data_IF_012508546808
#
_entry.id   IF_012508546808
#
_cell.length_a   1.000
_cell.length_b   1.000
_cell.length_c   1.000
_cell.angle_alpha   90.00
_cell.angle_beta   90.00
_cell.angle_gamma   90.00
#
_symmetry.space_group_name_H-M   'P 1'
#
loop_
_entity.id
_entity.type
_entity.pdbx_description
1 polymer ?
#
# COMPACT_ATOMS: atom_id res chain seq x y z
N UNK A 1 24.65 -19.40 7.26
CA UNK A 1 24.53 -18.48 6.78
C UNK A 1 25.48 -16.79 7.25
N UNK A 2 26.31 -15.77 6.41
CA UNK A 2 26.29 -14.75 7.47
C UNK A 2 25.31 -13.59 6.77
N UNK A 3 24.50 -13.24 8.37
CA UNK A 3 23.85 -12.43 8.50
C UNK A 3 24.46 -10.66 7.83
N UNK A 4 23.71 -10.08 7.30
CA UNK A 4 24.59 -9.11 6.41
C UNK A 4 24.22 -7.89 8.12
N UNK A 5 25.32 -6.57 8.38
CA UNK A 5 25.31 -5.86 9.35
C UNK A 5 24.10 -5.32 9.62
N UNK A 6 23.66 -4.58 10.43
CA UNK A 6 22.43 -4.26 10.91
C UNK A 6 22.37 -2.84 9.75
N UNK A 7 23.42 -1.72 9.15
CA UNK A 7 23.16 -0.77 8.69
C UNK A 7 23.21 -0.94 7.03
N UNK A 8 23.65 -2.13 6.64
CA UNK A 8 23.73 -2.79 5.49
C UNK A 8 22.48 -2.97 4.92
N UNK A 9 21.96 -3.79 6.05
CA UNK A 9 20.73 -4.42 5.72
C UNK A 9 19.50 -3.64 5.76
N UNK A 10 19.96 -1.95 5.87
CA UNK A 10 18.80 -1.43 5.81
C UNK A 10 19.28 -0.22 5.18
N UNK A 11 20.38 -0.23 4.51
CA UNK A 11 20.70 0.39 3.36
C UNK A 11 20.58 0.72 2.20
N UNK A 12 19.72 2.09 1.56
CA UNK A 12 18.90 1.68 -0.06
C UNK A 12 19.64 2.65 -0.48
N UNK A 13 20.73 2.68 -0.31
CA UNK A 13 21.61 3.64 -1.61
C UNK A 13 22.66 3.51 -2.72
N UNK A 14 23.12 3.91 -3.20
CA UNK A 14 23.87 3.17 -4.59
C UNK A 14 24.76 2.40 -4.18
N UNK A 15 25.30 1.27 -5.25
CA UNK A 15 25.84 0.18 -5.16
C UNK A 15 25.10 -0.99 -4.39
N UNK A 16 23.93 -1.41 -4.15
CA UNK A 16 23.34 -2.29 -3.59
C UNK A 16 23.97 -3.55 -4.30
N UNK A 17 24.32 -4.43 -3.18
CA UNK A 17 25.08 -5.97 -3.22
C UNK A 17 23.65 -6.38 -3.40
N UNK A 18 23.58 -7.12 -4.76
CA UNK A 18 22.36 -8.18 -5.56
C UNK A 18 23.10 -9.26 -5.55
N UNK A 19 22.32 -10.59 -5.18
CA UNK A 19 22.86 -11.97 -5.79
C UNK A 19 22.43 -12.28 -6.82
N UNK A 20 23.19 -12.78 -7.85
CA UNK A 20 23.24 -13.45 -9.12
C UNK A 20 22.64 -14.86 -9.24
N UNK A 21 21.64 -15.36 -9.94
CA UNK A 21 21.72 -16.69 -10.19
C UNK A 21 21.31 -17.09 -11.51
N UNK A 22 21.71 -18.23 -12.24
CA UNK A 22 21.75 -18.64 -13.29
C UNK A 22 20.59 -19.59 -13.39
N UNK A 23 19.52 -19.61 -13.66
CA UNK A 23 18.16 -19.98 -14.28
C UNK A 23 17.95 -20.65 -15.58
N UNK A 24 18.08 -22.05 -15.52
CA UNK A 24 17.87 -22.69 -16.90
C UNK A 24 16.01 -22.42 -17.31
N UNK A 25 16.03 -22.07 -18.17
CA UNK A 25 14.63 -22.26 -18.49
C UNK A 25 14.38 -22.75 -20.02
N UNK A 26 13.03 -23.26 -20.59
CA UNK A 26 12.94 -23.52 -21.67
C UNK A 26 13.66 -23.24 -23.31
N UNK A 27 14.42 -23.82 -23.45
CA UNK A 27 15.75 -23.27 -24.31
C UNK A 27 16.29 -22.33 -24.14
N UNK A 28 17.13 -21.83 -23.02
CA UNK A 28 18.25 -20.80 -22.31
C UNK A 28 18.09 -20.63 -21.22
N UNK A 29 19.91 -19.91 -20.87
CA UNK A 29 19.69 -19.51 -19.60
C UNK A 29 18.97 -18.21 -19.12
N UNK A 30 18.57 -18.08 -18.10
CA UNK A 30 18.58 -16.78 -17.53
C UNK A 30 19.57 -15.97 -16.40
N UNK A 31 19.56 -14.96 -16.25
CA UNK A 31 20.27 -14.29 -15.33
C UNK A 31 19.00 -13.61 -14.60
N UNK A 32 19.01 -14.08 -13.22
CA UNK A 32 17.82 -13.56 -12.06
C UNK A 32 19.00 -13.01 -11.39
N UNK A 33 18.66 -11.85 -10.79
CA UNK A 33 18.74 -10.98 -9.96
C UNK A 33 18.15 -10.68 -8.73
N UNK A 34 18.58 -11.29 -7.59
CA UNK A 34 17.67 -11.13 -6.43
C UNK A 34 18.11 -10.16 -5.40
N UNK A 35 17.16 -9.97 -4.30
CA UNK A 35 17.97 -9.03 -2.91
C UNK A 35 18.30 -10.07 -2.58
N UNK A 36 19.60 -9.68 -1.64
CA UNK A 36 20.47 -10.73 -0.40
C UNK A 36 19.57 -11.12 0.25
N UNK A 37 20.07 -12.39 1.39
CA UNK A 37 19.54 -12.44 2.71
C UNK A 37 19.38 -11.67 3.72
N UNK A 38 19.20 -11.24 4.51
CA UNK A 38 19.21 -9.79 5.53
C UNK A 38 18.66 -8.45 4.70
N UNK A 39 18.80 -8.57 3.67
CA UNK A 39 17.88 -7.01 3.47
C UNK A 39 16.44 -6.70 3.84
N UNK A 40 16.41 -5.75 4.62
CA UNK A 40 15.54 -5.39 5.08
C UNK A 40 14.57 -4.95 4.09
N UNK A 41 13.24 -5.79 3.68
CA UNK A 41 12.46 -5.14 2.70
C UNK A 41 11.13 -5.84 2.92
N UNK A 42 10.04 -5.32 2.66
CA UNK A 42 9.19 -5.84 2.68
C UNK A 42 8.07 -5.67 1.59
N UNK A 43 7.36 -6.47 0.82
CA UNK A 43 6.24 -6.48 -0.71
C UNK A 43 5.11 -6.96 -0.23
N UNK A 44 4.08 -6.45 -0.84
CA UNK A 44 2.98 -7.24 -0.99
C UNK A 44 2.45 -7.21 -2.32
N UNK A 45 1.98 -8.10 -2.81
CA UNK A 45 0.80 -7.85 -4.04
C UNK A 45 -0.57 -8.42 -4.24
N UNK A 46 -1.06 -7.30 -4.40
CA UNK A 46 -2.83 -8.10 -4.44
C UNK A 46 -3.49 -7.49 -6.23
N UNK A 47 -4.85 -8.09 -6.37
CA UNK A 47 -5.29 -7.23 -7.97
C UNK A 47 -6.86 -6.99 -6.97
N UNK A 48 -6.99 -5.21 -7.28
CA UNK A 48 -8.44 -4.43 -6.68
C UNK A 48 -8.18 -3.18 -7.77
N UNK A 49 -9.48 -3.28 -7.99
CA UNK A 49 -10.29 -2.52 -9.00
C UNK A 49 -9.62 -3.40 -10.72
N UNK A 50 -9.35 -4.05 -10.72
CA UNK A 50 -8.74 -4.64 -11.89
C UNK A 50 -7.17 -4.37 -11.92
N UNK A 51 -6.84 -3.26 -11.61
CA UNK A 51 -4.96 -3.56 -11.25
C UNK A 51 -4.92 -4.28 -10.03
N UNK A 52 -3.23 -4.43 -10.92
CA UNK A 52 -2.26 -5.16 -10.00
C UNK A 52 -1.58 -4.51 -9.07
N UNK A 53 -1.25 -4.53 -7.58
CA UNK A 53 -0.36 -3.60 -6.95
C UNK A 53 0.48 -4.00 -6.44
N UNK A 54 1.79 -3.15 -6.34
CA UNK A 54 2.61 -3.66 -5.41
C UNK A 54 2.81 -2.96 -4.16
N UNK A 55 2.08 -3.68 -3.12
CA UNK A 55 1.93 -3.09 -1.60
C UNK A 55 3.65 -3.03 -0.91
N UNK A 56 3.96 -1.58 -0.18
CA UNK A 56 4.89 -1.50 0.43
C UNK A 56 4.58 -0.13 1.82
N UNK A 57 6.19 0.31 2.38
CA UNK A 57 6.11 1.00 2.84
C UNK A 57 7.35 1.88 2.21
N UNK A 58 7.32 3.33 2.72
CA UNK A 58 8.29 4.21 2.11
C UNK A 58 9.82 3.85 1.98
N UNK A 59 9.85 2.52 2.92
CA UNK A 59 12.13 2.13 2.62
C UNK A 59 11.96 0.81 1.59
N UNK A 60 10.38 0.48 1.30
CA UNK A 60 10.50 -0.99 -0.06
C UNK A 60 10.20 0.04 -1.43
N UNK A 61 9.73 1.04 -1.07
CA UNK A 61 9.51 2.19 -2.58
C UNK A 61 10.66 2.28 -2.68
N UNK A 62 11.30 2.78 -2.12
CA UNK A 62 12.90 3.33 -2.33
C UNK A 62 14.04 2.43 -2.81
N UNK A 63 13.44 1.26 -2.23
CA UNK A 63 14.51 -0.24 -2.78
C UNK A 63 14.26 -0.36 -4.17
N UNK A 64 12.81 -0.64 -4.11
CA UNK A 64 11.76 -0.86 -5.76
C UNK A 64 12.38 0.14 -6.82
N UNK A 65 12.86 1.46 -6.67
CA UNK A 65 13.02 2.39 -7.45
C UNK A 65 14.51 2.39 -7.50
N UNK A 66 15.64 2.18 -7.08
CA UNK A 66 16.47 1.38 -7.14
C UNK A 66 17.01 -0.05 -7.89
N UNK A 67 16.07 -1.35 -7.90
CA UNK A 67 16.11 -2.02 -8.41
C UNK A 67 15.50 -1.63 -10.26
N UNK A 68 14.43 -0.54 -10.22
CA UNK A 68 14.10 -0.30 -11.34
C UNK A 68 15.18 0.64 -12.01
N UNK A 69 15.42 1.76 -11.51
CA UNK A 69 16.34 2.42 -11.90
C UNK A 69 17.37 1.78 -12.60
N UNK A 70 18.73 1.12 -11.43
CA UNK A 70 19.55 0.08 -12.03
C UNK A 70 19.39 -0.47 -13.05
N UNK A 71 18.38 -1.14 -13.67
CA UNK A 71 17.60 -1.74 -14.37
C UNK A 71 18.45 -1.25 -15.51
N UNK A 72 17.54 0.04 -15.61
CA UNK A 72 17.76 1.00 -16.99
C UNK A 72 18.94 0.72 -17.56
N UNK A 73 19.96 0.68 -16.56
CA UNK A 73 21.30 0.82 -17.08
C UNK A 73 21.74 -0.31 -17.41
N UNK A 74 21.77 -1.22 -16.81
CA UNK A 74 22.58 -2.71 -15.96
C UNK A 74 21.79 -3.71 -16.84
N UNK A 75 20.57 -3.60 -17.56
CA UNK A 75 20.01 -4.82 -17.95
C UNK A 75 20.62 -4.89 -19.40
N UNK A 76 20.81 -6.84 -19.71
CA UNK A 76 21.05 -7.45 -20.22
C UNK A 76 20.24 -8.23 -20.97
N UNK A 77 20.26 -8.95 -22.48
CA UNK A 77 19.07 -10.05 -22.67
C UNK A 77 19.27 -10.96 -21.60
N UNK A 78 17.96 -11.41 -21.34
CA UNK A 78 17.73 -12.55 -20.72
C UNK A 78 18.05 -12.10 -19.22
N UNK A 79 18.01 -11.22 -18.53
CA UNK A 79 18.82 -10.58 -17.30
C UNK A 79 16.37 -10.27 -16.70
N UNK A 80 16.80 -10.71 -15.44
CA UNK A 80 15.30 -10.19 -14.91
C UNK A 80 15.75 -10.01 -13.41
N UNK A 81 15.30 -8.89 -13.06
CA UNK A 81 15.14 -9.19 -11.55
C UNK A 81 13.70 -9.20 -10.76
N UNK A 82 14.09 -10.13 -9.23
CA UNK A 82 13.21 -11.15 -8.93
C UNK A 82 13.31 -10.22 -7.45
N UNK A 83 12.24 -10.62 -6.65
CA UNK A 83 11.69 -10.49 -5.37
C UNK A 83 10.68 -11.64 -4.78
N UNK A 84 11.05 -12.39 -3.86
CA UNK A 84 10.35 -13.51 -3.48
C UNK A 84 10.63 -13.50 -2.31
N UNK A 85 10.13 -15.02 -1.56
CA UNK A 85 9.43 -15.05 -0.36
C UNK A 85 9.81 -14.46 0.53
N UNK A 86 11.14 -14.63 0.65
CA UNK A 86 11.88 -13.86 2.14
C UNK A 86 11.38 -12.02 2.27
N UNK A 87 11.10 -11.56 1.35
CA UNK A 87 10.95 -10.18 1.29
C UNK A 87 9.59 -9.64 1.04
N UNK A 88 8.42 -11.02 0.94
CA UNK A 88 7.27 -10.99 0.41
C UNK A 88 6.34 -11.25 2.05
N UNK A 89 5.33 -10.44 2.22
CA UNK A 89 4.37 -10.07 3.34
C UNK A 89 3.01 -10.83 2.59
N UNK A 90 2.28 -10.80 3.43
CA UNK A 90 0.85 -11.36 3.09
C UNK A 90 0.14 -9.94 2.59
N UNK A 91 -1.00 -10.07 1.99
CA UNK A 91 -1.55 -9.06 1.57
C UNK A 91 -2.36 -7.88 2.81
N UNK A 92 -1.96 -6.72 3.08
CA UNK A 92 -2.38 -5.92 4.27
C UNK A 92 -3.65 -5.67 4.58
N UNK A 93 -4.54 -6.34 3.51
CA UNK A 93 -6.07 -6.15 4.16
C UNK A 93 -6.90 -6.95 4.25
N UNK A 94 -6.46 -8.38 4.15
CA UNK A 94 -7.38 -9.59 4.43
C UNK A 94 -5.82 -10.63 4.29
N UNK A 95 -4.66 -10.75 4.64
CA UNK A 95 -3.60 -11.84 4.54
C UNK A 95 -3.83 -12.75 3.79
N UNK A 96 -4.36 -12.78 2.14
CA UNK A 96 -3.64 -13.72 1.63
C UNK A 96 -2.45 -13.23 0.60
N UNK A 97 -1.85 -14.46 0.33
CA UNK A 97 -0.55 -14.40 -0.24
C UNK A 97 -0.29 -13.68 -0.99
N UNK A 98 1.16 -12.92 -0.98
CA UNK A 98 1.27 -12.13 -2.27
C UNK A 98 2.26 -13.23 -3.15
N UNK A 99 2.24 -12.95 -4.82
CA UNK A 99 2.75 -13.01 -5.54
C UNK A 99 4.21 -12.88 -5.92
N UNK A 100 5.48 -13.67 -6.04
CA UNK A 100 6.63 -12.97 -6.03
C UNK A 100 6.70 -11.98 -7.24
N UNK A 101 7.68 -10.84 -7.36
CA UNK A 101 7.49 -9.94 -8.37
C UNK A 101 8.49 -9.85 -9.17
N UNK A 102 8.33 -10.02 -10.18
CA UNK A 102 9.54 -10.15 -11.60
C UNK A 102 9.62 -8.45 -12.64
N UNK A 103 10.86 -7.66 -12.11
CA UNK A 103 11.07 -7.02 -13.29
C UNK A 103 11.50 -7.51 -14.25
N UNK A 104 11.11 -7.20 -15.09
CA UNK A 104 11.46 -7.28 -16.67
C UNK A 104 11.89 -6.49 -17.52
N UNK A 105 13.20 -6.22 -18.37
CA UNK A 105 13.37 -5.04 -18.80
C UNK A 105 12.96 -5.73 -20.49
N UNK A 106 11.79 -4.96 -20.96
CA UNK A 106 10.76 -5.41 -22.06
C UNK A 106 11.40 -4.80 -23.28
N UNK A 107 12.02 -4.09 -23.16
CA UNK A 107 13.47 -4.31 -24.14
C UNK A 107 14.44 -5.04 -24.97
N UNK A 108 14.79 -5.64 -24.09
CA UNK A 108 15.58 -6.56 -24.72
C UNK A 108 15.85 -8.14 -23.93
N UNK A 109 14.77 -8.70 -23.09
CA UNK A 109 14.33 -9.58 -22.29
C UNK A 109 12.81 -9.97 -22.32
N UNK A 110 12.77 -11.38 -23.34
CA UNK A 110 11.40 -11.85 -24.16
C UNK A 110 10.95 -12.56 -22.45
N UNK A 111 9.98 -12.54 -22.08
CA UNK A 111 9.38 -13.40 -20.92
C UNK A 111 7.55 -13.79 -20.74
N UNK A 112 7.73 -14.83 -21.56
CA UNK A 112 6.03 -15.39 -21.79
C UNK A 112 6.12 -16.20 -20.64
N UNK A 113 5.03 -16.83 -20.57
CA UNK A 113 4.14 -17.51 -19.17
C UNK A 113 4.61 -18.82 -19.16
N UNK A 114 5.64 -19.37 -20.01
CA UNK A 114 6.66 -20.85 -19.96
C UNK A 114 7.83 -20.23 -19.20
N UNK A 115 8.25 -19.36 -19.66
CA UNK A 115 9.79 -18.62 -18.85
C UNK A 115 9.08 -18.67 -17.06
N UNK A 116 7.92 -17.77 -17.55
CA UNK A 116 7.52 -17.39 -16.16
C UNK A 116 6.68 -18.77 -15.03
N UNK A 117 6.23 -20.18 -15.78
CA UNK A 117 6.25 -20.95 -15.02
C UNK A 117 7.31 -21.75 -14.49
N UNK A 118 8.49 -21.71 -15.67
CA UNK A 118 9.85 -22.16 -15.23
C UNK A 118 10.87 -21.36 -14.33
N UNK A 119 10.52 -20.39 -14.16
CA UNK A 119 11.25 -19.96 -12.65
C UNK A 119 10.40 -20.09 -11.74
N UNK A 120 9.24 -19.80 -11.64
CA UNK A 120 8.24 -20.29 -10.39
C UNK A 120 8.52 -21.40 -9.78
N UNK A 121 8.50 -22.20 -10.53
CA UNK A 121 8.89 -23.79 -10.42
C UNK A 121 10.27 -23.67 -9.58
N UNK A 122 11.09 -23.31 -9.56
CA UNK A 122 12.36 -23.16 -8.84
C UNK A 122 12.69 -22.18 -7.70
N UNK A 123 11.70 -21.65 -7.12
CA UNK A 123 11.43 -20.87 -6.04
C UNK A 123 11.70 -21.59 -4.81
N UNK A 124 11.87 -21.27 -4.22
CA UNK A 124 12.87 -20.07 -3.47
C UNK A 124 14.05 -20.33 -4.00
N UNK A 125 14.99 -19.29 -4.64
CA UNK A 125 16.44 -19.42 -5.43
C UNK A 125 17.30 -19.55 -4.12
N UNK A 126 18.33 -20.57 -3.68
CA UNK A 126 19.21 -20.68 -2.85
C UNK A 126 20.45 -20.41 -3.94
N UNK A 127 21.58 -20.69 -3.11
CA UNK A 127 22.98 -21.17 -3.45
C UNK A 127 23.12 -19.57 -4.92
N UNK A 128 23.44 -18.71 -4.69
CA UNK A 128 23.77 -17.61 -5.67
C UNK A 128 25.38 -17.72 -6.38
N UNK A 129 25.09 -17.87 -7.83
CA UNK A 129 26.04 -18.03 -8.46
C UNK A 129 27.35 -16.27 -8.73
N UNK A 130 27.00 -15.75 -8.02
CA UNK A 130 27.84 -14.61 -7.52
C UNK A 130 27.12 -13.39 -7.11
N UNK A 131 27.71 -12.49 -6.73
CA UNK A 131 26.97 -11.14 -6.47
C UNK A 131 27.47 -10.08 -7.52
N UNK A 132 26.35 -9.32 -7.52
CA UNK A 132 26.47 -7.95 -8.82
C UNK A 132 26.35 -6.83 -7.53
N UNK A 133 27.27 -5.70 -8.28
CA UNK A 133 27.08 -4.38 -7.62
C UNK A 133 26.03 -3.73 -7.96
N UNK A 134 24.88 -3.44 -7.71
CA UNK A 134 23.99 -2.98 -8.52
C UNK A 134 23.91 -1.25 -8.75
N UNK A 135 24.62 -0.44 -9.45
CA UNK A 135 24.42 1.10 -9.55
C UNK A 135 23.56 1.54 -10.04
N UNK A 136 23.06 2.76 -9.65
CA UNK A 136 21.69 3.32 -9.36
C UNK A 136 22.67 4.67 -9.85
N UNK A 137 23.21 5.33 -10.60
CA UNK A 137 23.94 6.75 -11.47
C UNK A 137 23.19 7.18 -11.98
N UNK A 138 23.55 8.74 -10.91
CA UNK A 138 22.69 9.56 -11.20
C UNK A 138 20.91 9.57 -10.15
N UNK A 139 20.76 8.52 -9.65
CA UNK A 139 18.95 8.82 -9.47
C UNK A 139 18.67 9.85 -7.89
N UNK A 140 20.09 9.80 -7.57
CA UNK A 140 19.68 10.97 -5.69
C UNK A 140 19.89 12.28 -6.34
N UNK A 141 20.79 12.65 -7.57
CA UNK A 141 20.88 13.75 -8.29
C UNK A 141 19.64 14.40 -9.16
N UNK A 142 18.95 12.84 -9.30
CA UNK A 142 17.80 13.33 -10.35
C UNK A 142 16.87 13.74 -9.40
N UNK A 143 16.29 13.36 -8.24
CA UNK A 143 15.93 13.19 -6.93
C UNK A 143 15.52 14.57 -6.81
N UNK A 144 16.58 15.27 -6.79
CA UNK A 144 16.46 16.48 -5.96
C UNK A 144 15.90 17.90 -7.07
N UNK A 145 14.60 18.49 -6.06
CA UNK A 145 13.11 19.04 -6.42
C UNK A 145 13.59 19.96 -7.64
N UNK A 146 14.57 20.64 -7.69
CA UNK A 146 14.63 21.64 -9.09
C UNK A 146 14.88 20.51 -10.55
N UNK A 147 15.76 19.24 -10.11
CA UNK A 147 16.06 18.66 -11.12
C UNK A 147 14.67 17.74 -11.94
N UNK A 148 14.04 16.86 -10.47
CA UNK A 148 13.04 16.30 -10.84
C UNK A 148 12.49 16.88 -11.18
N UNK A 149 11.86 18.70 -11.23
CA UNK A 149 10.70 19.16 -11.59
C UNK A 149 11.12 19.46 -13.73
N UNK A 150 12.36 19.36 -13.56
CA UNK A 150 12.74 19.49 -15.57
C UNK A 150 12.62 18.09 -16.02
N UNK A 151 12.71 16.63 -15.10
CA UNK A 151 13.03 15.38 -15.73
C UNK A 151 11.06 15.16 -15.65
N UNK A 152 10.66 16.03 -15.22
CA UNK A 152 8.74 15.36 -14.78
C UNK A 152 8.92 16.13 -16.05
N UNK A 153 8.68 17.28 -16.80
CA UNK A 153 8.31 17.74 -17.51
C UNK A 153 8.35 17.32 -19.00
N UNK A 154 9.72 16.56 -19.06
CA UNK A 154 9.81 15.65 -19.69
C UNK A 154 9.62 14.58 -20.37
N UNK A 155 9.05 13.64 -18.92
CA UNK A 155 8.58 12.72 -18.82
C UNK A 155 7.18 12.19 -19.35
N UNK A 156 6.35 13.57 -18.55
CA UNK A 156 4.63 13.52 -18.61
C UNK A 156 4.34 13.01 -19.97
N UNK A 157 5.68 14.13 -20.80
CA UNK A 157 5.00 13.90 -22.54
C UNK A 157 5.28 12.75 -23.36
N UNK A 158 4.96 11.70 -22.64
CA UNK A 158 5.86 10.01 -23.13
C UNK A 158 4.74 9.41 -22.64
N UNK A 159 4.52 8.36 -23.72
CA UNK A 159 3.23 7.40 -23.49
C UNK A 159 4.05 5.93 -22.98
N UNK A 160 3.40 6.33 -21.93
CA UNK A 160 3.67 4.83 -20.95
C UNK A 160 3.38 3.41 -21.95
N UNK A 161 4.16 2.74 -22.67
CA UNK A 161 3.62 1.21 -23.28
C UNK A 161 4.36 -0.01 -22.26
N UNK A 162 4.73 0.01 -21.45
CA UNK A 162 4.68 -0.92 -20.24
C UNK A 162 3.81 -1.77 -19.57
N UNK A 163 3.93 -2.85 -18.98
CA UNK A 163 2.80 -3.77 -18.75
C UNK A 163 2.92 -4.34 -16.94
N UNK A 164 1.87 -4.24 -16.53
CA UNK A 164 1.74 -5.06 -15.12
C UNK A 164 0.95 -6.14 -15.23
N UNK A 165 1.60 -7.86 -15.47
CA UNK A 165 0.54 -8.47 -15.40
C UNK A 165 0.88 -9.51 -14.53
N UNK A 166 -0.02 -10.19 -14.17
CA UNK A 166 0.08 -11.73 -13.65
C UNK A 166 0.42 -12.67 -14.54
N UNK A 167 1.39 -13.41 -14.37
CA UNK A 167 1.74 -14.53 -15.38
C UNK A 167 2.59 -16.22 -14.43
N UNK A 168 1.87 -16.73 -14.62
CA UNK A 168 1.68 -18.18 -13.72
C UNK A 168 1.77 -17.95 -12.08
N UNK A 169 1.30 -16.94 -11.60
CA UNK A 169 1.18 -16.52 -10.65
C UNK A 169 2.54 -15.83 -10.08
N UNK A 170 3.17 -15.33 -11.18
CA UNK A 170 4.54 -14.27 -11.07
C UNK A 170 3.80 -13.14 -10.91
N UNK A 171 4.11 -11.77 -10.39
CA UNK A 171 3.68 -10.13 -10.36
C UNK A 171 4.62 -9.52 -11.41
N UNK A 172 4.15 -9.77 -12.77
CA UNK A 172 5.85 -9.35 -13.72
C UNK A 172 5.35 -7.65 -14.41
N UNK A 173 6.31 -6.94 -13.77
CA UNK A 173 6.22 -5.09 -14.12
C UNK A 173 7.42 -5.40 -15.28
N UNK A 174 6.74 -5.28 -16.39
CA UNK A 174 7.63 -4.85 -17.83
C UNK A 174 7.95 -3.39 -18.63
N UNK A 175 8.48 -2.65 -18.07
CA UNK A 175 8.53 -1.67 -18.33
C UNK A 175 9.30 -1.53 -20.37
N UNK A 176 8.76 -1.18 -21.10
CA UNK A 176 8.82 -1.23 -22.84
C UNK A 176 10.52 -0.39 -22.82
N UNK A 177 11.39 0.15 -22.45
CA UNK A 177 11.87 0.91 -22.88
C UNK A 177 12.67 1.56 -21.17
N UNK A 178 14.20 1.54 -21.24
CA UNK A 178 15.07 1.89 -20.38
C UNK A 178 14.74 3.18 -19.73
N UNK A 179 13.88 4.63 -20.54
CA UNK A 179 13.37 5.28 -20.05
C UNK A 179 12.18 5.28 -19.05
N UNK A 180 11.23 4.53 -19.82
CA UNK A 180 10.05 4.15 -19.12
C UNK A 180 10.48 3.54 -17.64
N UNK A 181 11.53 2.47 -17.63
CA UNK A 181 12.17 1.67 -16.22
C UNK A 181 12.41 3.05 -15.40
N UNK A 182 13.01 4.21 -15.56
CA UNK A 182 13.41 5.46 -15.10
C UNK A 182 12.23 6.00 -14.38
N UNK A 183 11.61 5.79 -15.51
CA UNK A 183 10.03 6.77 -15.23
C UNK A 183 9.37 6.06 -13.67
N UNK A 184 9.21 4.87 -13.96
CA UNK A 184 8.53 4.35 -12.68
C UNK A 184 9.40 4.13 -11.63
N UNK A 185 11.13 3.82 -11.36
CA UNK A 185 11.87 4.28 -10.73
C UNK A 185 11.58 5.51 -9.80
N UNK A 186 11.56 7.10 -10.94
CA UNK A 186 11.10 8.18 -9.78
C UNK A 186 9.84 8.30 -9.43
N UNK A 187 9.02 7.48 -9.98
CA UNK A 187 7.56 7.51 -9.65
C UNK A 187 7.31 7.24 -8.23
N UNK A 188 8.29 6.23 -7.88
CA UNK A 188 8.21 4.73 -6.65
C UNK A 188 9.06 5.61 -5.89
N UNK A 189 10.44 6.24 -6.37
CA UNK A 189 11.12 6.85 -5.51
C UNK A 189 10.70 8.19 -4.70
N UNK A 190 9.70 9.02 -5.48
CA UNK A 190 9.02 10.31 -5.13
C UNK A 190 7.92 9.89 -4.39
N UNK A 191 7.14 8.55 -3.82
CA UNK A 191 6.11 8.24 -3.02
C UNK A 191 6.19 8.68 -1.48
N UNK A 192 5.48 9.40 -0.72
CA UNK A 192 5.49 10.18 0.64
C UNK A 192 4.73 10.05 1.98
N UNK A 193 4.60 8.99 2.64
CA UNK A 193 3.27 9.07 3.48
C UNK A 193 3.36 9.57 4.60
N UNK A 194 4.29 10.85 4.65
CA UNK A 194 4.35 11.96 5.33
C UNK A 194 2.53 12.79 5.20
N UNK A 195 1.95 12.53 4.00
CA UNK A 195 0.44 13.40 3.91
C UNK A 195 -0.46 12.87 4.81
N UNK A 196 -1.53 13.94 5.02
CA UNK A 196 -2.94 13.04 6.05
C UNK A 196 -3.26 12.24 5.77
N UNK A 197 -3.45 11.20 4.38
CA UNK A 197 -3.83 9.85 4.55
C UNK A 197 -3.15 8.52 5.11
N UNK A 198 -1.62 8.96 5.49
CA UNK A 198 -0.39 7.99 5.62
C UNK A 198 -0.11 6.82 4.88
N UNK A 199 -0.44 7.30 3.16
CA UNK A 199 -0.15 6.56 1.92
C UNK A 199 0.01 7.45 0.80
N UNK A 200 0.76 6.74 0.05
CA UNK A 200 0.78 7.84 -1.23
C UNK A 200 0.91 6.30 -2.35
N UNK A 201 0.42 6.75 -3.49
CA UNK A 201 0.68 5.68 -4.70
C UNK A 201 0.68 6.74 -6.18
N UNK A 202 1.19 5.59 -7.06
CA UNK A 202 1.74 5.80 -8.67
C UNK A 202 1.47 4.69 -9.45
N UNK A 203 0.85 5.16 -10.83
CA UNK A 203 0.13 4.33 -11.56
C UNK A 203 1.42 3.47 -12.70
N UNK A 204 0.96 2.53 -12.96
CA UNK A 204 2.26 1.94 -13.93
C UNK A 204 1.95 1.30 -15.38
N UNK A 205 2.05 1.91 -16.23
CA UNK A 205 2.00 1.57 -17.44
C UNK A 205 0.68 2.58 -18.13
N UNK A 206 0.26 2.40 -19.72
CA UNK A 206 -0.65 2.70 -20.26
C UNK A 206 -2.12 2.67 -19.37
N UNK A 207 -2.84 3.99 -19.25
CA UNK A 207 -4.56 4.18 -19.01
C UNK A 207 -5.10 3.72 -20.42
N UNK A 208 -5.68 2.78 -20.05
CA UNK A 208 -6.72 1.72 -21.42
C UNK A 208 -8.08 1.59 -20.48
N UNK A 209 -8.86 2.73 -20.19
CA UNK A 209 -10.37 2.60 -19.06
C UNK A 209 -9.59 1.90 -17.49
N UNK A 210 -8.65 2.40 -17.42
CA UNK A 210 -7.80 1.39 -16.21
C UNK A 210 -6.87 1.51 -15.97
N UNK A 211 -5.60 1.31 -15.09
CA UNK A 211 -4.23 1.32 -15.50
C UNK A 211 -4.07 -0.63 -14.93
N UNK A 212 -2.74 -0.79 -15.41
CA UNK A 212 -2.19 -2.24 -15.44
C UNK A 212 -2.14 -2.64 -13.91
N UNK A 213 -1.23 -1.90 -13.31
CA UNK A 213 -0.27 -1.69 -12.15
C UNK A 213 -0.66 -0.13 -11.11
N UNK A 214 -0.14 -0.42 -9.90
CA UNK A 214 -0.02 0.49 -9.26
C UNK A 214 0.65 -0.01 -7.66
N UNK A 215 1.99 1.14 -8.10
CA UNK A 215 2.73 1.12 -6.26
C UNK A 215 2.15 1.83 -5.36
N UNK A 216 2.02 1.34 -4.53
CA UNK A 216 1.18 1.77 -3.72
C UNK A 216 2.09 1.64 -1.98
N UNK A 217 1.78 2.89 -1.26
CA UNK A 217 2.81 2.83 -0.25
C UNK A 217 2.00 2.84 1.13
N UNK A 218 2.30 2.56 2.10
CA UNK A 218 1.83 3.04 3.40
C UNK A 218 2.25 3.21 4.51
N UNK A 219 2.42 4.26 5.45
CA UNK A 219 3.22 4.34 6.69
C UNK A 219 2.91 2.90 7.42
N UNK A 220 1.87 3.19 7.67
CA UNK A 220 1.31 1.67 8.47
C UNK A 220 1.25 0.23 7.96
N UNK A 221 2.50 -0.08 7.13
CA UNK A 221 2.38 -1.03 6.00
C UNK A 221 2.60 -2.37 7.24
N UNK A 222 3.37 -2.24 7.62
CA UNK A 222 3.61 -3.56 8.98
C UNK A 222 2.47 -3.89 9.63
N UNK A 223 2.58 -2.97 10.29
CA UNK A 223 1.36 -3.04 11.26
C UNK A 223 -0.04 -3.37 10.85
N UNK A 224 -0.21 -2.74 9.14
CA UNK A 224 -2.00 -3.45 8.45
C UNK A 224 -1.43 -4.83 8.26
N UNK A 225 -0.22 -5.47 7.87
CA UNK A 225 0.21 -6.72 7.63
C UNK A 225 -0.40 -7.59 8.87
N UNK A 226 0.22 -7.21 10.28
CA UNK A 226 0.09 -8.23 11.61
C UNK A 226 -1.78 -7.84 11.49
N UNK A 227 -2.49 -6.90 11.36
CA UNK A 227 -3.81 -6.88 11.82
C UNK A 227 -4.75 -8.03 10.72
N UNK A 228 -4.01 -7.76 9.49
CA UNK A 228 -4.55 -8.78 8.48
C UNK A 228 -4.36 -9.99 8.91
N UNK A 229 -3.06 -10.52 8.92
CA UNK A 229 -2.80 -12.11 9.52
C UNK A 229 -3.80 -12.18 10.84
N UNK A 230 -3.82 -11.44 11.89
CA UNK A 230 -4.57 -11.60 13.38
C UNK A 230 -6.01 -12.05 12.89
N UNK A 231 -6.27 -10.99 12.09
CA UNK A 231 -7.96 -11.38 11.53
C UNK A 231 -8.71 -12.32 11.23
N UNK A 232 -7.29 -12.53 9.91
CA UNK A 232 -7.73 -13.85 9.49
C UNK A 232 -7.24 -15.00 10.39
N UNK A 233 -6.69 -15.46 11.41
CA UNK A 233 -6.06 -16.30 12.24
C UNK A 233 -7.54 -16.70 12.94
N UNK A 234 -8.30 -15.29 13.47
CA UNK A 234 -9.54 -15.62 14.35
C UNK A 234 -10.49 -15.78 13.53
N UNK A 235 -10.69 -15.31 12.37
CA UNK A 235 -11.97 -15.87 11.21
C UNK A 235 -11.62 -17.01 11.42
N UNK A 236 -10.85 -18.02 10.66
CA UNK A 236 -10.12 -19.21 10.24
C UNK A 236 -10.81 -20.03 11.93
N UNK A 237 -10.17 -19.68 13.02
CA UNK A 237 -10.14 -20.35 13.98
C UNK A 237 -11.80 -20.56 14.17
N UNK A 238 -12.97 -19.80 13.81
CA UNK A 238 -14.52 -19.80 14.16
C UNK A 238 -14.97 -21.37 13.34
N UNK A 239 -16.12 -22.17 13.74
CA UNK A 239 -16.49 -23.16 13.45
C UNK A 239 -17.35 -22.40 11.82
N UNK A 240 -17.90 -21.04 11.83
CA UNK A 240 -18.56 -20.99 10.75
C UNK A 240 -17.81 -20.24 9.77
N UNK A 241 -16.32 -20.73 9.31
CA UNK A 241 -15.44 -19.56 8.79
C UNK A 241 -15.64 -19.89 7.16
N UNK A 242 -15.97 -19.01 6.47
CA UNK A 242 -16.29 -19.17 4.78
C UNK A 242 -15.45 -19.58 4.31
N UNK A 243 -15.71 -20.36 3.77
CA UNK A 243 -14.71 -21.39 2.66
C UNK A 243 -14.88 -20.62 1.42
N UNK A 244 -15.12 -20.19 0.75
CA UNK A 244 -15.56 -19.54 -0.88
C UNK A 244 -14.10 -18.23 -0.48
N UNK A 245 -13.36 -17.86 -0.83
CA UNK A 245 -12.73 -16.94 -0.88
C UNK A 245 -12.54 -15.02 -0.65
N UNK A 246 -13.53 -15.38 -1.10
CA UNK A 246 -14.33 -13.61 -1.42
C UNK A 246 -15.34 -13.21 -0.37
N UNK A 247 -16.06 -13.75 0.16
CA UNK A 247 -16.78 -14.09 1.75
C UNK A 247 -15.46 -14.17 2.60
N UNK A 248 -14.36 -14.49 2.69
CA UNK A 248 -13.66 -15.17 3.26
C UNK A 248 -12.98 -13.66 3.93
N UNK A 249 -12.20 -13.22 2.80
CA UNK A 249 -11.68 -11.53 2.38
C UNK A 249 -12.77 -10.84 3.31
N UNK A 250 -13.73 -10.85 3.08
CA UNK A 250 -14.92 -10.01 3.64
C UNK A 250 -15.03 -9.82 5.18
N UNK A 251 -15.24 -11.51 5.28
CA UNK A 251 -15.64 -11.21 7.01
C UNK A 251 -13.98 -11.01 7.43
N UNK A 252 -12.69 -11.18 6.76
CA UNK A 252 -11.23 -11.22 7.49
C UNK A 252 -11.23 -9.23 7.56
N UNK A 253 -11.48 -8.57 6.78
CA UNK A 253 -11.42 -7.15 6.43
C UNK A 253 -12.39 -6.87 7.82
N UNK A 254 -13.41 -7.51 8.00
CA UNK A 254 -14.30 -6.76 9.16
C UNK A 254 -13.77 -7.05 10.79
N UNK A 255 -13.74 -8.90 10.51
CA UNK A 255 -12.62 -8.73 11.78
C UNK A 255 -11.66 -7.97 12.25
N UNK A 256 -10.82 -7.29 11.04
CA UNK A 256 -9.69 -6.29 11.30
C UNK A 256 -9.86 -5.00 11.64
N UNK A 257 -11.54 -5.00 11.41
CA UNK A 257 -11.69 -3.54 12.37
C UNK A 257 -11.50 -3.75 14.15
N UNK A 258 -12.30 -4.58 14.28
CA UNK A 258 -12.11 -5.20 15.75
C UNK A 258 -10.88 -5.01 15.89
N UNK A 259 -10.22 -5.79 15.57
CA UNK A 259 -8.52 -6.13 15.98
C UNK A 259 -8.40 -4.61 15.88
N UNK A 260 -8.37 -3.65 14.83
CA UNK A 260 -7.79 -2.15 15.06
C UNK A 260 -8.20 -1.44 16.09
N UNK A 261 -9.26 -1.92 16.89
CA UNK A 261 -10.26 -1.42 17.62
C UNK A 261 -10.95 -0.33 17.23
N UNK A 262 -11.33 -0.26 15.65
CA UNK A 262 -12.04 0.83 15.03
C UNK A 262 -13.81 0.41 15.02
N UNK A 263 -14.37 -0.74 15.18
CA UNK A 263 -15.42 -1.08 14.96
C UNK A 263 -16.48 -0.56 15.14
N UNK A 264 -16.03 0.15 16.17
CA UNK A 264 -17.37 1.13 16.98
C UNK A 264 -17.56 2.67 16.15
N UNK A 265 -16.74 2.75 15.23
CA UNK A 265 -16.71 4.20 14.41
C UNK A 265 -17.30 4.06 12.95
N UNK A 266 -17.85 2.48 12.54
CA UNK A 266 -18.48 1.89 11.62
C UNK A 266 -20.23 2.02 12.24
N UNK A 267 -20.69 3.79 11.84
CA UNK A 267 -21.99 3.94 12.29
C UNK A 267 -22.74 3.39 11.40
N UNK A 268 -22.79 2.75 9.95
CA UNK A 268 -23.54 2.47 9.06
C UNK A 268 -22.97 1.12 7.94
N UNK A 269 -23.29 -0.12 7.86
CA UNK A 269 -23.96 -1.00 7.90
C UNK A 269 -24.87 -1.41 6.90
N UNK A 270 -24.66 -2.04 6.22
CA UNK A 270 -26.03 -2.33 4.79
C UNK A 270 -26.38 -4.05 5.67
N UNK A 271 -27.32 -4.20 6.26
CA UNK A 271 -27.96 -5.30 6.54
C UNK A 271 -29.42 -5.32 6.50
N UNK A 272 -30.16 -6.93 6.43
CA UNK A 272 -31.37 -7.25 6.09
C UNK A 272 -32.08 -6.26 5.05
N UNK A 273 -31.83 -6.04 4.07
CA UNK A 273 -32.28 -4.87 2.62
C UNK A 273 -32.31 -3.45 2.71
N UNK A 274 -31.40 -2.76 4.25
CA UNK A 274 -31.35 -1.34 4.80
C UNK A 274 -29.95 -1.37 5.03
N UNK A 275 -30.24 0.44 5.30
CA UNK A 275 -29.07 0.79 6.27
C UNK A 275 -29.40 0.79 7.46
N UNK A 276 -28.57 0.40 8.65
CA UNK A 276 -28.76 0.48 9.88
C UNK A 276 -27.49 0.24 10.60
N UNK A 277 -27.86 0.79 11.78
CA UNK A 277 -26.05 1.57 12.84
C UNK A 277 -25.83 -0.06 12.75
N UNK A 278 -24.40 0.04 12.83
CA UNK A 278 -23.40 -0.85 12.84
C UNK A 278 -22.94 -1.36 14.05
N UNK A 279 -23.09 -3.04 14.26
CA UNK A 279 -23.28 -3.37 15.87
C UNK A 279 -22.35 -2.37 16.82
N UNK A 280 -21.38 -2.50 16.65
CA UNK A 280 -20.43 -1.88 17.72
C UNK A 280 -21.10 -0.54 17.78
N UNK A 281 -21.04 0.13 16.90
CA UNK A 281 -21.36 1.64 17.09
C UNK A 281 -23.05 1.70 17.57
N UNK A 282 -23.67 0.82 17.34
CA UNK A 282 -25.16 0.86 18.80
C UNK A 282 -25.18 0.76 19.69
N UNK A 283 -23.95 -0.42 20.35
CA UNK A 283 -23.64 -0.46 21.31
C UNK A 283 -23.10 0.88 22.07
N UNK A 284 -22.22 1.66 21.70
CA UNK A 284 -21.98 2.70 21.85
C UNK A 284 -22.81 3.67 22.12
N UNK A 285 -23.59 4.27 21.11
CA UNK A 285 -24.68 5.24 20.82
C UNK A 285 -25.76 5.18 21.26
N UNK A 286 -26.12 3.72 22.31
CA UNK A 286 -27.18 3.68 22.67
C UNK A 286 -27.24 4.13 24.39
N UNK A 287 -25.69 4.92 24.59
CA UNK A 287 -25.30 5.76 26.04
C UNK A 287 -25.57 7.08 25.66
N UNK A 288 -25.89 7.63 24.28
CA UNK A 288 -26.60 8.72 24.38
C UNK A 288 -27.93 8.90 23.59
N UNK A 289 -28.81 7.73 23.81
CA UNK A 289 -29.99 7.67 23.68
C UNK A 289 -30.14 7.05 21.53
N UNK A 290 -29.13 7.14 21.29
CA UNK A 290 -29.35 7.08 19.88
C UNK A 290 -29.45 5.29 19.53
N UNK A 291 -30.58 5.12 18.94
CA UNK A 291 -30.97 3.67 18.95
C UNK A 291 -30.74 3.38 17.05
N UNK A 292 -30.94 4.24 16.12
CA UNK A 292 -31.43 4.49 14.79
C UNK A 292 -30.34 5.16 13.97
N UNK A 293 -30.19 4.86 12.61
CA UNK A 293 -29.68 6.14 12.08
C UNK A 293 -30.38 7.19 11.87
N UNK A 294 -31.90 7.25 11.94
CA UNK A 294 -32.93 8.30 11.76
C UNK A 294 -32.58 9.17 13.35
N UNK A 295 -32.66 8.61 14.68
CA UNK A 295 -32.23 8.91 15.74
C UNK A 295 -30.95 9.83 15.51
N UNK A 296 -30.11 9.37 14.92
CA UNK A 296 -28.69 9.70 14.87
C UNK A 296 -28.54 11.24 14.04
N UNK A 297 -29.88 10.99 13.04
CA UNK A 297 -30.04 12.16 12.05
C UNK A 297 -30.57 13.38 12.82
N UNK A 298 -32.15 13.18 13.64
CA UNK A 298 -32.16 14.04 14.74
C UNK A 298 -31.75 14.54 15.50
N UNK A 299 -30.62 13.36 16.22
CA UNK A 299 -29.99 14.36 17.18
C UNK A 299 -28.94 15.62 16.94
N UNK A 300 -28.25 14.48 15.37
CA UNK A 300 -27.17 15.64 15.11
C UNK A 300 -25.99 15.33 16.05
N UNK A 301 -24.83 14.38 15.19
CA UNK A 301 -23.28 14.08 15.31
C UNK A 301 -22.56 14.94 16.91
N UNK A 302 -22.72 15.88 16.66
CA UNK A 302 -21.99 17.46 17.82
C UNK A 302 -22.96 16.80 18.86
N UNK A 303 -24.22 16.67 19.32
CA UNK A 303 -25.13 16.62 20.18
C UNK A 303 -25.22 15.11 20.69
N UNK A 304 -25.13 14.23 20.16
CA UNK A 304 -24.96 12.61 20.25
C UNK A 304 -23.51 12.71 20.76
N UNK A 305 -22.50 13.47 20.20
CA UNK A 305 -20.75 13.42 20.72
C UNK A 305 -21.12 13.95 22.38
N UNK A 306 -21.79 15.28 22.72
CA UNK A 306 -22.06 15.60 24.14
C UNK A 306 -22.38 14.80 25.18
N UNK A 307 -23.28 13.74 24.47
CA UNK A 307 -24.11 12.52 25.33
C UNK A 307 -23.12 11.74 25.75
N UNK A 308 -22.70 11.13 25.00
CA UNK A 308 -21.45 10.14 24.74
C UNK A 308 -20.53 10.63 25.85
N UNK A 309 -19.88 11.85 25.77
CA UNK A 309 -18.95 12.52 26.73
C UNK A 309 -19.31 12.11 28.09
N UNK A 310 -20.86 12.72 28.27
CA UNK A 310 -21.65 12.60 29.42
C UNK A 310 -21.24 11.78 30.40
N UNK A 311 -21.58 10.57 29.63
CA UNK A 311 -22.15 9.09 29.79
C UNK A 311 -20.97 8.63 30.20
N UNK A 312 -19.38 9.11 30.12
CA UNK A 312 -17.98 9.12 30.04
C UNK A 312 -18.05 7.62 29.45
N UNK A 313 -18.54 7.63 28.14
CA UNK A 313 -17.85 6.28 27.31
C UNK A 313 -16.44 5.91 27.08
N UNK A 314 -15.94 4.66 27.82
CA UNK A 314 -14.21 4.82 28.09
C UNK A 314 -13.99 4.85 26.34
N UNK A 315 -12.62 5.24 26.17
CA UNK A 315 -12.36 5.21 24.62
C UNK A 315 -12.99 6.89 24.36
N UNK A 316 -13.82 6.98 24.20
CA UNK A 316 -14.29 8.09 23.47
C UNK A 316 -13.35 9.32 22.20
N UNK A 317 -13.41 9.05 21.28
CA UNK A 317 -12.36 10.10 20.63
C UNK A 317 -12.80 10.94 19.71
N UNK A 318 -12.75 11.95 19.10
CA UNK A 318 -12.49 12.93 18.54
C UNK A 318 -13.13 11.71 16.63
N UNK A 319 -12.37 10.99 16.52
CA UNK A 319 -12.78 9.60 15.48
C UNK A 319 -14.34 9.30 15.34
N UNK A 320 -14.81 9.16 16.56
CA UNK A 320 -16.32 9.21 16.90
C UNK A 320 -17.04 10.15 16.37
N UNK A 321 -16.86 11.62 16.69
CA UNK A 321 -17.99 12.84 16.32
C UNK A 321 -17.60 12.67 14.72
N UNK A 322 -16.65 12.48 14.13
CA UNK A 322 -16.60 12.37 12.73
C UNK A 322 -16.68 11.36 11.87
N UNK A 323 -16.80 10.19 12.58
CA UNK A 323 -17.72 9.08 12.19
C UNK A 323 -19.34 9.28 12.04
N UNK A 324 -19.83 9.98 13.53
CA UNK A 324 -20.98 10.09 13.24
C UNK A 324 -21.71 10.88 11.75
N UNK A 325 -20.60 12.52 11.59
CA UNK A 325 -21.27 13.15 10.48
C UNK A 325 -20.75 12.80 9.26
N UNK A 326 -19.75 11.41 8.88
CA UNK A 326 -19.55 10.92 7.76
C UNK A 326 -20.69 10.07 7.44
N UNK A 327 -21.31 9.32 8.61
CA UNK A 327 -22.53 8.17 8.33
C UNK A 327 -23.86 9.22 7.88
N UNK A 328 -23.83 10.28 8.31
CA UNK A 328 -25.25 11.03 7.83
C UNK A 328 -24.64 11.73 6.00
N UNK A 329 -23.70 12.06 6.00
CA UNK A 329 -22.98 12.59 4.61
C UNK A 329 -22.70 11.09 3.44
N UNK A 330 -23.42 9.99 4.03
CA UNK A 330 -22.92 9.10 3.03
C UNK A 330 -21.76 8.71 2.64
N UNK A 331 -20.44 9.20 3.53
CA UNK A 331 -19.17 9.19 3.25
C UNK A 331 -18.49 8.52 4.50
N UNK A 332 -16.96 8.21 3.92
CA UNK A 332 -16.16 8.06 5.13
C UNK A 332 -15.61 8.88 5.96
N UNK A 333 -15.41 8.44 7.17
CA UNK A 333 -15.08 9.81 8.39
C UNK A 333 -13.77 10.14 8.11
N UNK A 334 -12.79 9.56 6.82
CA UNK A 334 -11.40 10.38 6.36
C UNK A 334 -11.76 11.21 5.18
N UNK A 335 -12.86 11.46 4.61
CA UNK A 335 -13.14 12.57 3.86
C UNK A 335 -13.94 13.47 4.23
N UNK A 336 -14.64 13.68 5.54
CA UNK A 336 -14.90 14.95 6.16
C UNK A 336 -13.79 15.71 6.30
N UNK A 337 -13.99 17.06 5.65
CA UNK A 337 -12.94 18.42 5.49
C UNK A 337 -12.54 18.36 6.75
N UNK A 338 -10.99 19.17 6.50
CA UNK A 338 -10.49 20.06 7.52
C UNK A 338 -10.99 20.82 7.93
N UNK A 339 -11.65 21.71 6.76
CA UNK A 339 -12.52 23.19 7.72
C UNK A 339 -13.87 22.13 8.39
N UNK A 340 -14.96 21.65 8.03
CA UNK A 340 -16.05 20.36 8.81
C UNK A 340 -15.44 19.83 10.09
N UNK A 341 -14.21 19.28 10.37
CA UNK A 341 -13.84 19.29 11.16
C UNK A 341 -13.96 20.29 12.12
N UNK A 342 -12.81 21.13 11.92
CA UNK A 342 -13.07 22.68 12.28
C UNK A 342 -14.37 22.89 13.25
N UNK A 343 -15.52 23.05 12.14
CA UNK A 343 -16.57 23.66 12.64
C UNK A 343 -17.27 22.83 13.20
N UNK A 344 -17.36 21.24 13.40
CA UNK A 344 -17.78 20.48 14.23
C UNK A 344 -17.25 20.57 15.51
N UNK A 345 -15.81 20.36 15.61
CA UNK A 345 -15.06 20.68 16.78
C UNK A 345 -15.69 22.24 17.47
N UNK A 346 -15.25 23.58 17.10
CA UNK A 346 -15.88 24.50 17.19
C UNK A 346 -17.20 24.45 18.16
N UNK A 347 -18.03 23.50 17.36
CA UNK A 347 -19.53 23.03 17.56
C UNK A 347 -19.27 22.58 19.07
N UNK A 348 -18.49 21.84 19.30
CA UNK A 348 -18.45 21.36 20.95
C UNK A 348 -18.26 22.13 21.95
N UNK A 349 -17.54 23.42 22.05
CA UNK A 349 -17.72 24.35 22.84
C UNK A 349 -16.58 24.11 23.59
N UNK A 350 -16.96 24.02 25.12
CA UNK A 350 -15.77 24.09 26.22
C UNK A 350 -15.41 22.48 26.55
N UNK A 351 -16.10 21.04 26.13
CA UNK A 351 -15.93 20.13 25.77
C UNK A 351 -14.42 19.91 26.51
N UNK A 352 -13.87 19.22 27.41
CA UNK A 352 -12.30 19.14 27.17
C UNK A 352 -11.68 18.10 26.19
N UNK A 353 -10.78 18.36 25.90
CA UNK A 353 -10.17 18.03 24.28
C UNK A 353 -10.16 16.17 24.47
N UNK A 354 -10.43 15.53 24.25
CA UNK A 354 -10.38 14.08 24.72
C UNK A 354 -8.82 13.93 24.55
N UNK A 355 -8.56 13.42 25.41
CA UNK A 355 -7.07 12.70 25.69
C UNK A 355 -6.39 12.61 24.85
N UNK A 356 -5.24 13.30 24.21
CA UNK A 356 -4.51 12.84 23.03
C UNK A 356 -3.44 11.68 23.31
N UNK A 357 -3.52 10.08 22.77
CA UNK A 357 -2.54 10.00 23.05
C UNK A 357 -0.94 10.00 22.42
N UNK A 358 -0.14 10.48 23.68
CA UNK A 358 1.21 11.03 23.62
C UNK A 358 1.71 10.29 22.41
N UNK A 359 1.88 11.34 21.55
CA UNK A 359 2.77 11.55 20.27
C UNK A 359 4.53 12.12 20.87
N UNK A 360 5.24 11.01 20.79
CA UNK A 360 6.36 11.16 20.80
C UNK A 360 6.76 12.13 19.79
N UNK A 361 7.53 13.31 20.03
CA UNK A 361 7.55 14.26 19.20
C UNK A 361 8.61 14.40 18.17
N UNK A 362 8.34 13.88 17.37
CA UNK A 362 9.87 13.80 16.06
C UNK A 362 9.97 15.23 15.36
N UNK A 363 10.99 15.91 15.48
CA UNK A 363 11.40 16.84 14.86
C UNK A 363 10.98 17.08 13.93
N UNK A 364 10.75 18.26 12.81
CA UNK A 364 10.13 18.09 11.46
C UNK A 364 11.42 18.70 10.65
N UNK A 365 11.71 18.10 9.70
CA UNK A 365 12.04 19.20 8.65
C UNK A 365 11.00 19.66 7.81
N UNK A 366 11.71 20.66 6.78
CA UNK A 366 10.45 22.05 6.27
C UNK A 366 9.17 21.00 5.19
N UNK A 367 8.49 21.53 4.71
CA UNK A 367 7.39 21.09 3.72
C UNK A 367 7.91 21.23 2.64
N UNK A 368 7.73 20.05 1.88
CA UNK A 368 7.50 20.42 0.17
C UNK A 368 6.07 20.52 -0.27
N UNK A 369 6.14 20.96 -1.26
CA UNK A 369 5.24 21.24 -2.15
C UNK A 369 4.97 20.33 -2.89
N UNK A 370 4.03 19.13 -2.79
CA UNK A 370 2.83 18.04 -3.53
C UNK A 370 1.58 18.81 -4.22
N UNK A 371 1.64 18.91 -5.92
CA UNK A 371 0.83 18.87 -6.59
C UNK A 371 -0.01 17.82 -7.49
N UNK A 372 -0.88 17.56 -6.43
CA UNK A 372 -1.99 16.69 -7.23
C UNK A 372 -2.07 16.22 -8.86
N UNK A 373 -1.55 15.04 -9.63
CA UNK A 373 -2.27 14.80 -10.64
C UNK A 373 -4.04 15.38 -11.13
N UNK A 374 -4.26 16.30 -11.68
CA UNK A 374 -5.36 16.70 -12.59
C UNK A 374 -5.49 15.39 -13.44
N UNK A 375 -6.33 14.89 -13.41
CA UNK A 375 -7.17 14.15 -14.13
C UNK A 375 -7.83 14.96 -15.69
N UNK A 376 -7.50 14.85 -16.66
CA UNK A 376 -8.22 15.45 -17.74
C UNK A 376 -9.46 15.13 -17.97
N UNK A 377 -10.61 16.24 -17.87
CA UNK A 377 -11.55 16.58 -18.18
C UNK A 377 -12.20 15.53 -18.93
N UNK A 378 -12.86 14.33 -19.27
CA UNK A 378 -13.43 14.00 -20.19
C UNK A 378 -14.36 14.74 -21.20
N UNK A 379 -14.26 14.55 -22.50
CA UNK A 379 -15.24 14.83 -23.29
C UNK A 379 -15.52 13.84 -24.25
#
# INVERSE_FOLDING_TARGET
MKQQRPATARSVSDGLKLHRHLVRSPGRVHTVITLRPGTRAGFSTNRFHDTWHVLSDDHGARLLARLLWGLSYQARPHTVVLVDRPFLRPNPFDADPADPIVLVPGWCTPFDDRIARSLKNRLPLSNPDGTVRWHTFGLDRTLRPAVRETWWDHSRRREDRGSVRRRSGLLVLRPRTPDEARAWALDAAGLDTTGGYGSDYTYLGPWDYGYDGEIQIFRRFHPMVSVANQARAQVLSRDDAPADPESLRCAVWREAESVRGDAHLRIREWRSGGWELGREAAAVLVHADVNTLDGLAAVGPVEAYRRLHAARVRGLTLDMLWAMEAALTYRDRRSVSAARRRELFEALGDLPAPATPERRRSSRPARLPTRRARLPAAR
#
